data_IF_589840939129
#
_entry.id   IF_589840939129
#
_cell.length_a   1.000
_cell.length_b   1.000
_cell.length_c   1.000
_cell.angle_alpha   90.00
_cell.angle_beta   90.00
_cell.angle_gamma   90.00
#
_symmetry.space_group_name_H-M   'P 1'
#
loop_
_entity.id
_entity.type
_entity.pdbx_description
1 polymer ?
#
# COMPACT_ATOMS: atom_id res chain seq x y z
N UNK A 1 36.32 -14.94 -35.71
CA UNK A 1 36.38 -16.15 -34.37
C UNK A 1 35.22 -15.81 -33.32
N UNK A 2 34.09 -16.29 -33.83
CA UNK A 2 32.77 -16.02 -33.40
C UNK A 2 32.62 -15.76 -31.60
N UNK A 3 32.02 -14.66 -31.46
CA UNK A 3 31.65 -13.72 -30.50
C UNK A 3 30.16 -14.36 -30.07
N UNK A 4 29.38 -15.24 -29.86
CA UNK A 4 27.83 -15.87 -29.44
C UNK A 4 27.58 -14.90 -28.65
N UNK A 5 26.63 -14.37 -28.74
CA UNK A 5 25.24 -13.43 -27.86
C UNK A 5 24.43 -14.56 -27.17
N UNK A 6 24.58 -14.43 -26.01
CA UNK A 6 23.89 -15.08 -25.02
C UNK A 6 22.84 -14.29 -24.89
N UNK A 7 21.88 -13.62 -25.41
CA UNK A 7 20.63 -12.91 -24.86
C UNK A 7 19.64 -14.00 -24.27
N UNK A 8 19.79 -13.94 -22.63
CA UNK A 8 18.92 -14.50 -21.86
C UNK A 8 17.83 -13.74 -21.86
N UNK A 9 16.55 -14.33 -21.86
CA UNK A 9 15.28 -13.98 -21.60
C UNK A 9 15.36 -14.02 -20.19
N UNK A 10 14.79 -12.93 -19.29
CA UNK A 10 14.49 -12.80 -17.99
C UNK A 10 13.20 -13.44 -17.85
N UNK A 11 13.08 -14.41 -17.30
CA UNK A 11 11.84 -14.46 -16.73
C UNK A 11 11.61 -14.34 -15.14
N UNK A 12 10.07 -13.57 -15.13
CA UNK A 12 10.16 -12.90 -13.45
C UNK A 12 10.32 -13.66 -12.85
N UNK A 13 11.58 -14.51 -11.83
CA UNK A 13 11.44 -14.89 -10.62
C UNK A 13 11.39 -15.23 -9.31
N UNK A 14 10.61 -15.75 -8.56
CA UNK A 14 10.01 -15.16 -7.09
C UNK A 14 11.53 -15.31 -6.65
N UNK A 15 11.16 -14.07 -5.20
CA UNK A 15 11.92 -13.49 -4.52
C UNK A 15 11.99 -14.66 -3.21
N UNK A 16 13.31 -14.80 -2.20
CA UNK A 16 13.73 -15.69 -1.09
C UNK A 16 14.53 -15.59 -0.03
N UNK A 17 14.27 -14.50 0.78
CA UNK A 17 15.29 -14.42 1.66
C UNK A 17 16.30 -16.03 1.95
N UNK A 18 17.47 -16.05 2.61
CA UNK A 18 18.66 -17.04 2.66
C UNK A 18 18.38 -17.15 4.25
N UNK A 19 19.00 -17.97 4.64
CA UNK A 19 18.72 -18.37 6.22
C UNK A 19 19.92 -16.90 6.59
N UNK A 20 20.28 -15.81 6.27
CA UNK A 20 21.49 -14.51 6.67
C UNK A 20 20.47 -13.61 6.25
N UNK A 21 19.39 -13.76 5.80
CA UNK A 21 18.65 -12.23 5.53
C UNK A 21 17.99 -11.63 4.01
N UNK A 22 19.40 -12.24 3.39
CA UNK A 22 19.50 -11.51 1.85
C UNK A 22 18.90 -12.23 0.87
N UNK A 23 17.99 -11.10 -0.10
CA UNK A 23 17.18 -11.31 -1.16
C UNK A 23 17.88 -12.85 -1.81
N UNK A 24 17.43 -13.71 -2.44
CA UNK A 24 18.30 -14.67 -3.09
C UNK A 24 16.91 -15.15 -4.28
N UNK A 25 17.18 -15.28 -5.46
CA UNK A 25 16.49 -15.49 -6.59
C UNK A 25 16.24 -17.01 -5.97
N UNK A 26 15.26 -17.57 -6.35
CA UNK A 26 14.80 -19.16 -6.35
C UNK A 26 15.59 -19.51 -7.84
N UNK A 27 16.20 -20.44 -7.56
CA UNK A 27 15.90 -21.54 -8.98
C UNK A 27 14.91 -21.75 -8.50
N UNK A 28 13.89 -22.36 -10.02
CA UNK A 28 12.82 -23.32 -9.69
C UNK A 28 13.55 -24.26 -9.76
N UNK A 29 13.53 -25.33 -8.94
CA UNK A 29 13.79 -26.92 -8.35
C UNK A 29 12.16 -27.79 -8.85
N UNK A 30 12.44 -28.35 -10.01
CA UNK A 30 10.91 -28.90 -10.61
C UNK A 30 10.32 -30.03 -9.88
N UNK A 31 11.41 -30.24 -9.02
CA UNK A 31 11.29 -31.86 -8.16
C UNK A 31 10.38 -31.54 -6.30
N UNK A 32 9.87 -30.40 -6.14
CA UNK A 32 9.41 -30.65 -5.10
C UNK A 32 7.96 -31.16 -5.30
N UNK A 33 7.44 -31.82 -4.16
CA UNK A 33 5.81 -32.61 -4.12
C UNK A 33 4.93 -30.98 -4.11
N UNK A 34 4.00 -31.38 -4.57
CA UNK A 34 2.96 -30.25 -4.69
C UNK A 34 2.72 -30.13 -3.39
N UNK A 35 2.32 -28.87 -2.46
CA UNK A 35 1.74 -29.00 -1.61
C UNK A 35 -0.12 -29.40 -1.54
N UNK A 36 -0.31 -30.22 -0.20
CA UNK A 36 -1.65 -31.16 -0.22
C UNK A 36 -2.65 -30.10 -0.81
N UNK A 37 -3.27 -30.23 -1.35
CA UNK A 37 -4.73 -29.93 -1.92
C UNK A 37 -5.34 -29.35 -0.62
N UNK A 38 -5.62 -28.06 0.09
CA UNK A 38 -6.44 -27.82 1.34
C UNK A 38 -6.55 -26.18 1.29
N UNK A 39 -6.76 -25.51 0.52
CA UNK A 39 -6.83 -23.91 0.39
C UNK A 39 -6.98 -23.40 -0.99
N UNK A 40 -8.37 -23.74 -1.18
CA UNK A 40 -8.88 -23.14 -2.56
C UNK A 40 -8.79 -21.69 -2.41
N UNK A 41 -8.37 -21.07 -3.69
CA UNK A 41 -8.48 -19.73 -3.07
C UNK A 41 -10.01 -19.28 -3.20
N UNK A 42 -10.41 -18.66 -2.11
CA UNK A 42 -11.85 -17.56 -1.93
C UNK A 42 -12.20 -16.74 -2.95
N UNK A 43 -13.34 -17.40 -3.81
CA UNK A 43 -13.78 -16.76 -4.96
C UNK A 43 -12.91 -16.43 -6.46
N UNK A 44 -13.39 -16.66 -7.45
CA UNK A 44 -12.95 -16.46 -8.64
C UNK A 44 -12.72 -14.69 -8.98
N UNK A 45 -14.04 -13.91 -8.20
CA UNK A 45 -13.86 -12.34 -7.87
C UNK A 45 -12.59 -11.65 -7.27
N UNK A 46 -12.26 -12.76 -6.37
CA UNK A 46 -10.65 -12.57 -5.80
C UNK A 46 -9.50 -12.69 -6.68
N UNK A 47 -8.89 -13.73 -7.46
CA UNK A 47 -8.38 -13.51 -8.73
C UNK A 47 -8.55 -12.44 -9.58
N UNK A 48 -9.55 -12.23 -10.09
CA UNK A 48 -9.94 -11.23 -10.39
C UNK A 48 -9.47 -9.86 -10.03
N UNK A 49 -9.99 -9.41 -8.91
CA UNK A 49 -9.24 -8.47 -8.50
C UNK A 49 -8.19 -7.77 -8.08
N UNK A 50 -6.84 -9.33 -7.55
CA UNK A 50 -5.93 -9.32 -7.50
C UNK A 50 -5.16 -8.82 -9.19
N UNK A 51 -5.24 -9.79 -10.32
CA UNK A 51 -4.94 -9.16 -11.57
C UNK A 51 -5.11 -7.58 -12.01
N UNK A 52 -6.17 -7.03 -12.04
CA UNK A 52 -6.44 -5.81 -12.12
C UNK A 52 -5.90 -4.69 -11.66
N UNK A 53 -5.94 -4.88 -10.45
CA UNK A 53 -4.97 -3.97 -9.40
C UNK A 53 -3.08 -3.99 -9.75
N UNK A 54 -3.02 -4.89 -10.32
CA UNK A 54 -1.68 -5.56 -11.02
C UNK A 54 -1.46 -4.90 -11.66
N UNK A 55 -2.39 -4.74 -12.84
CA UNK A 55 -2.39 -3.66 -14.48
C UNK A 55 -2.09 -2.67 -14.16
N UNK A 56 -3.34 -2.18 -13.06
CA UNK A 56 -3.40 -0.91 -12.31
C UNK A 56 -1.67 -0.03 -12.44
N UNK A 57 -1.64 -0.81 -11.46
CA UNK A 57 -0.60 0.30 -10.44
C UNK A 57 0.59 -0.16 -10.89
N UNK A 58 0.78 -1.24 -11.97
CA UNK A 58 1.94 -1.48 -12.58
C UNK A 58 1.96 -0.60 -14.22
N UNK A 59 1.27 0.43 -14.31
CA UNK A 59 1.42 0.96 -15.42
C UNK A 59 1.56 2.08 -15.23
N UNK A 60 2.91 1.98 -16.22
CA UNK A 60 3.76 3.50 -16.20
C UNK A 60 2.89 4.52 -16.06
N UNK A 61 1.46 4.85 -16.48
CA UNK A 61 0.70 6.07 -16.29
C UNK A 61 0.59 5.93 -14.50
N UNK A 62 0.20 5.16 -13.69
CA UNK A 62 0.37 5.08 -12.49
C UNK A 62 1.31 5.54 -11.86
N UNK A 63 2.68 4.79 -11.98
CA UNK A 63 3.61 5.22 -11.53
C UNK A 63 4.34 6.70 -12.05
N UNK A 64 3.92 7.19 -13.04
CA UNK A 64 3.87 8.80 -13.55
C UNK A 64 2.88 9.55 -12.34
N UNK A 65 2.37 9.22 -12.32
CA UNK A 65 1.24 10.26 -11.31
C UNK A 65 1.19 10.84 -10.01
N UNK A 66 2.12 9.52 -9.28
CA UNK A 66 2.42 9.33 -8.08
C UNK A 66 4.01 9.70 -7.43
N UNK A 67 4.60 9.70 -8.95
CA UNK A 67 6.00 10.20 -8.74
C UNK A 67 6.39 11.80 -8.37
N UNK A 68 7.10 12.29 -7.30
CA UNK A 68 7.19 13.94 -7.36
C UNK A 68 7.81 14.61 -8.70
N UNK A 69 8.45 13.50 -9.72
CA UNK A 69 8.46 15.20 -10.58
C UNK A 69 7.80 14.44 -11.54
N UNK A 70 6.48 14.53 -11.75
CA UNK A 70 5.54 14.20 -12.50
C UNK A 70 4.40 15.68 -12.43
N UNK A 71 5.31 16.67 -12.68
CA UNK A 71 4.90 17.69 -12.16
C UNK A 71 3.42 18.30 -13.39
N UNK A 72 2.26 17.61 -13.42
CA UNK A 72 0.96 18.05 -13.91
C UNK A 72 0.22 16.71 -12.50
N UNK A 73 0.55 16.43 -11.66
CA UNK A 73 -0.23 15.26 -10.46
C UNK A 73 -0.70 16.92 -9.38
N UNK A 74 -2.01 17.11 -9.88
CA UNK A 74 -2.50 18.26 -8.99
C UNK A 74 -2.49 17.67 -7.36
N UNK A 75 -2.25 16.38 -7.08
CA UNK A 75 -2.36 16.03 -5.63
C UNK A 75 -0.87 16.00 -5.43
N UNK A 76 0.06 16.66 -5.70
CA UNK A 76 1.69 15.72 -5.47
C UNK A 76 1.91 16.57 -4.23
N UNK A 77 1.22 18.31 -4.09
CA UNK A 77 2.30 18.83 -2.82
C UNK A 77 1.13 18.25 -1.83
N UNK A 78 -0.18 18.06 -1.87
CA UNK A 78 -0.85 17.31 -0.49
C UNK A 78 -0.16 16.23 -0.46
N UNK A 79 -0.03 14.92 -1.37
CA UNK A 79 0.63 14.27 -0.88
C UNK A 79 1.94 13.90 -0.23
N UNK A 80 2.67 14.95 -1.07
CA UNK A 80 4.04 15.20 -0.32
C UNK A 80 4.24 15.28 1.05
N UNK A 81 3.30 16.43 1.48
CA UNK A 81 2.63 16.80 2.88
C UNK A 81 2.37 15.27 3.96
N UNK A 82 1.67 14.86 3.16
CA UNK A 82 0.66 13.29 3.76
C UNK A 82 2.30 12.44 4.27
N UNK A 83 2.84 12.44 3.03
CA UNK A 83 4.21 11.24 3.25
C UNK A 83 5.13 11.91 4.48
N UNK A 84 5.34 13.32 4.23
CA UNK A 84 6.58 14.11 5.48
C UNK A 84 5.98 13.76 6.80
N UNK A 85 4.36 13.76 6.96
CA UNK A 85 3.76 13.55 8.10
C UNK A 85 3.72 11.91 8.58
N UNK A 86 3.87 11.12 8.05
CA UNK A 86 3.50 9.64 8.06
C UNK A 86 4.86 9.67 8.55
N UNK A 87 6.05 9.90 7.67
CA UNK A 87 7.38 9.57 7.63
C UNK A 87 7.54 10.00 8.96
N UNK A 88 7.46 11.16 9.50
CA UNK A 88 8.08 11.69 11.13
C UNK A 88 7.23 11.39 12.12
N UNK A 89 5.92 10.53 11.86
CA UNK A 89 5.50 10.05 12.96
C UNK A 89 6.06 8.53 13.31
N UNK A 90 6.67 8.24 12.71
CA UNK A 90 7.77 7.10 13.20
C UNK A 90 9.00 7.59 13.43
N UNK A 91 8.87 8.01 14.85
CA UNK A 91 10.04 8.78 16.15
C UNK A 91 10.92 7.48 16.50
N UNK A 92 12.38 8.04 16.93
CA UNK A 92 13.56 7.59 17.43
C UNK A 92 14.20 6.83 16.28
N UNK A 93 15.24 5.37 16.65
CA UNK A 93 15.91 4.91 15.76
C UNK A 93 15.64 3.50 16.28
N UNK A 94 16.09 2.60 14.74
CA UNK A 94 16.02 1.34 15.05
C UNK A 94 14.38 0.20 15.28
N UNK A 95 13.11 1.59 15.14
CA UNK A 95 11.92 0.76 15.79
C UNK A 95 11.67 -0.32 14.17
N UNK A 96 11.00 -1.60 14.56
CA UNK A 96 10.36 -2.58 13.64
C UNK A 96 9.63 -1.68 12.97
N UNK A 97 9.67 -1.69 11.71
CA UNK A 97 8.15 -0.92 11.28
C UNK A 97 7.89 -2.02 10.03
N UNK A 98 6.21 -2.20 9.73
CA UNK A 98 5.61 -2.48 8.80
C UNK A 98 5.05 -1.81 7.74
N UNK A 99 5.58 -1.66 6.54
CA UNK A 99 4.74 -1.11 5.38
C UNK A 99 4.20 -1.87 4.96
N UNK A 100 2.55 -2.03 5.59
CA UNK A 100 1.65 -3.14 4.87
C UNK A 100 0.79 -2.59 3.69
N UNK A 101 0.89 -3.36 2.62
CA UNK A 101 0.37 -2.50 1.30
C UNK A 101 1.42 -1.62 0.52
N UNK A 102 2.63 -1.45 1.29
CA UNK A 102 3.40 -0.57 0.70
C UNK A 102 3.87 -0.01 -0.64
N UNK A 103 2.99 -0.94 -1.52
CA UNK A 103 3.65 -0.69 -3.04
C UNK A 103 5.39 -0.65 -3.18
N UNK A 104 5.54 0.12 -4.15
CA UNK A 104 7.01 0.73 -4.66
C UNK A 104 7.62 1.46 -3.35
N UNK A 105 7.63 1.44 -2.08
CA UNK A 105 7.88 1.97 -1.08
C UNK A 105 8.03 3.06 -0.44
N UNK A 106 7.37 4.02 -1.09
CA UNK A 106 7.06 5.96 -1.00
C UNK A 106 7.26 5.96 0.56
N UNK A 107 7.21 4.97 1.83
CA UNK A 107 7.23 5.32 2.93
C UNK A 107 8.22 4.70 3.46
N UNK A 108 8.47 3.11 2.95
CA UNK A 108 9.61 2.19 3.25
C UNK A 108 11.25 3.10 3.17
N UNK A 109 11.22 3.61 1.90
CA UNK A 109 12.29 3.45 1.40
C UNK A 109 13.20 4.49 2.52
N UNK A 110 12.25 6.09 2.67
CA UNK A 110 12.97 7.17 3.48
C UNK A 110 13.28 6.54 4.88
N UNK A 111 12.08 5.72 5.44
CA UNK A 111 12.23 5.15 6.49
C UNK A 111 13.33 4.30 7.13
N UNK A 112 13.98 3.50 5.96
CA UNK A 112 14.26 2.50 6.21
C UNK A 112 16.03 3.30 6.49
N UNK A 113 16.52 4.56 6.39
CA UNK A 113 17.64 5.15 6.58
C UNK A 113 17.72 5.25 7.88
N UNK A 114 16.37 4.84 9.18
CA UNK A 114 17.12 4.66 10.49
C UNK A 114 16.42 4.06 11.49
N UNK A 115 15.68 3.21 10.16
CA UNK A 115 14.80 2.43 10.94
C UNK A 115 14.67 0.66 10.13
N UNK A 116 14.00 -0.15 11.29
CA UNK A 116 14.19 -1.85 10.44
C UNK A 116 13.02 -1.78 9.37
N UNK A 117 12.92 -1.96 8.43
CA UNK A 117 11.47 -1.55 7.45
C UNK A 117 11.51 -3.20 6.68
N UNK A 118 10.25 -3.95 7.16
CA UNK A 118 8.96 -4.63 6.47
C UNK A 118 8.07 -4.01 4.91
N UNK A 119 8.72 -3.93 4.13
CA UNK A 119 7.50 -3.53 3.08
C UNK A 119 6.73 -4.57 2.10
N UNK A 120 5.41 -4.95 2.65
CA UNK A 120 4.72 -5.84 2.00
C UNK A 120 3.71 -5.26 1.35
N UNK A 121 3.53 -5.90 0.11
CA UNK A 121 2.72 -5.62 -0.90
C UNK A 121 1.95 -7.14 -1.51
N UNK A 122 0.64 -6.97 -1.92
CA UNK A 122 0.04 -8.29 -2.44
C UNK A 122 0.61 -8.77 -3.77
N UNK A 123 1.23 -7.45 -4.59
CA UNK A 123 1.37 -7.38 -5.98
C UNK A 123 3.04 -8.16 -5.95
N UNK A 124 3.61 -8.58 -6.68
CA UNK A 124 5.04 -9.08 -6.65
C UNK A 124 5.91 -7.34 -7.70
N UNK A 125 4.88 -7.19 -8.28
CA UNK A 125 5.48 -6.10 -9.37
C UNK A 125 5.75 -5.17 -8.70
N UNK A 126 4.81 -4.55 -8.01
CA UNK A 126 4.65 -3.11 -6.59
C UNK A 126 6.39 -3.60 -5.62
N UNK A 127 6.74 -4.75 -5.32
CA UNK A 127 7.79 -5.10 -4.88
C UNK A 127 9.06 -5.11 -5.54
N UNK A 128 9.15 -5.79 -6.91
CA UNK A 128 9.95 -5.65 -7.61
C UNK A 128 10.68 -4.18 -8.09
N UNK A 129 9.12 -2.77 -8.26
CA UNK A 129 9.82 -1.55 -7.98
C UNK A 129 10.51 -1.44 -6.76
N UNK A 130 10.04 -1.86 -5.88
CA UNK A 130 11.17 -1.25 -4.98
C UNK A 130 12.25 -2.39 -4.67
N UNK A 131 12.29 -3.43 -5.46
CA UNK A 131 13.45 -4.37 -4.99
C UNK A 131 15.62 -3.93 -5.25
N UNK A 132 15.31 -2.51 -6.12
CA UNK A 132 16.84 -1.98 -6.11
C UNK A 132 16.99 -1.04 -4.89
N UNK A 133 15.87 -0.99 -3.83
CA UNK A 133 16.57 -0.03 -2.38
C UNK A 133 16.67 -1.27 -1.43
N UNK A 134 16.09 -2.28 -1.72
CA UNK A 134 16.15 -3.79 -0.61
C UNK A 134 17.90 -3.60 -0.39
N UNK A 135 17.62 -3.57 1.05
CA UNK A 135 18.73 -3.88 2.10
C UNK A 135 18.57 -4.43 3.29
N UNK A 136 19.54 -4.32 4.48
CA UNK A 136 19.45 -5.11 5.67
C UNK A 136 18.61 -4.14 6.30
N UNK A 137 17.88 -3.06 6.12
CA UNK A 137 17.09 -2.23 6.88
C UNK A 137 15.47 -1.79 6.38
N UNK A 138 15.83 -2.49 5.12
CA UNK A 138 14.59 -2.68 3.82
C UNK A 138 14.33 -3.69 3.15
N UNK A 139 13.49 -4.80 4.12
CA UNK A 139 13.00 -6.00 3.52
C UNK A 139 11.50 -6.02 3.33
N UNK A 140 12.00 -7.09 1.63
CA UNK A 140 10.25 -6.79 0.85
C UNK A 140 9.60 -8.18 1.13
N UNK A 141 8.73 -8.38 1.21
CA UNK A 141 7.48 -9.86 1.29
C UNK A 141 6.82 -9.43 0.70
N UNK A 142 6.29 -10.52 -0.02
CA UNK A 142 4.95 -10.68 -0.71
C UNK A 142 3.73 -11.22 0.13
N UNK A 143 2.55 -10.65 0.30
CA UNK A 143 1.48 -10.73 1.64
C UNK A 143 0.40 -10.21 1.74
N UNK A 144 -0.76 -10.52 1.84
CA UNK A 144 -2.22 -10.51 1.63
C UNK A 144 -2.14 -9.80 3.25
N UNK A 145 -2.32 -8.14 3.21
CA UNK A 145 -2.51 -7.39 4.50
C UNK A 145 -3.96 -7.77 5.21
N UNK A 146 -4.92 -8.61 4.77
CA UNK A 146 -5.59 -9.30 5.75
C UNK A 146 -5.23 -10.71 6.45
N UNK A 147 -3.67 -11.14 5.98
CA UNK A 147 -3.43 -12.34 6.51
C UNK A 147 -1.64 -11.88 6.34
N UNK A 148 -0.81 -11.44 7.20
CA UNK A 148 -0.39 -11.63 7.43
C UNK A 148 0.69 -12.47 8.04
N UNK A 149 1.80 -12.71 7.33
CA UNK A 149 2.86 -14.21 7.69
C UNK A 149 3.91 -13.77 8.73
N UNK A 150 3.16 -13.02 10.17
CA UNK A 150 4.24 -12.10 11.12
C UNK A 150 3.75 -12.78 12.10
N UNK A 151 4.53 -13.16 13.18
CA UNK A 151 4.19 -13.66 14.59
C UNK A 151 3.40 -12.59 15.26
N UNK A 152 2.72 -12.23 16.71
CA UNK A 152 1.86 -11.57 17.07
C UNK A 152 3.02 -10.42 17.68
N UNK A 153 2.76 -8.95 17.56
CA UNK A 153 3.80 -8.37 18.58
C UNK A 153 5.19 -8.28 17.82
N UNK A 154 5.35 -8.66 16.56
CA UNK A 154 6.19 -8.00 15.39
C UNK A 154 6.92 -6.60 15.43
N UNK A 155 6.04 -5.84 15.58
CA UNK A 155 6.35 -4.52 15.07
C UNK A 155 6.16 -3.37 16.04
N UNK A 156 6.63 -2.38 16.24
CA UNK A 156 6.50 -0.96 17.10
C UNK A 156 5.82 -0.19 16.32
N UNK A 157 5.60 -0.16 14.90
CA UNK A 157 5.18 0.49 13.66
C UNK A 157 4.10 -0.48 12.90
N UNK A 158 2.90 0.34 12.41
CA UNK A 158 2.63 -0.34 11.00
C UNK A 158 1.76 0.48 10.33
N UNK A 159 2.34 1.19 9.53
CA UNK A 159 1.79 2.11 8.22
C UNK A 159 0.88 0.99 7.22
N UNK A 160 -0.15 2.07 6.88
CA UNK A 160 -1.54 0.97 6.20
C UNK A 160 -2.21 2.19 5.57
N UNK A 161 -1.28 2.60 4.52
CA UNK A 161 -1.04 4.32 3.82
C UNK A 161 -1.69 3.80 2.57
N UNK A 162 -3.08 4.83 1.68
CA UNK A 162 -3.60 4.02 0.37
C UNK A 162 -3.94 2.85 0.55
N UNK A 163 -3.94 1.92 1.19
CA UNK A 163 -4.39 0.74 1.34
C UNK A 163 -5.82 0.14 1.51
N UNK A 164 -6.46 0.56 2.60
CA UNK A 164 -7.62 0.33 2.85
C UNK A 164 -8.93 0.44 1.54
N UNK A 165 -8.93 1.64 0.89
CA UNK A 165 -9.84 1.50 -0.54
C UNK A 165 -9.72 0.31 -1.16
N UNK A 166 -8.69 -0.47 -1.21
CA UNK A 166 -8.41 -1.56 -2.29
C UNK A 166 -9.07 -2.77 -1.58
N UNK A 167 -9.06 -3.00 -0.49
CA UNK A 167 -9.75 -3.93 0.79
C UNK A 167 -10.73 -4.32 0.66
N UNK A 168 -11.57 -5.22 0.00
CA UNK A 168 -13.42 -5.68 0.54
C UNK A 168 -13.20 -5.56 1.59
N UNK A 169 -12.61 -6.07 2.81
CA UNK A 169 -12.93 -6.61 3.97
C UNK A 169 -11.97 -5.98 5.36
N UNK A 170 -12.04 -4.43 5.11
CA UNK A 170 -10.90 -3.45 5.81
C UNK A 170 -10.74 -3.61 7.38
N UNK A 171 -11.74 -4.87 7.87
CA UNK A 171 -11.75 -4.92 9.52
C UNK A 171 -10.65 -6.21 9.26
N UNK A 172 -10.68 -7.15 8.23
CA UNK A 172 -9.71 -7.87 8.57
C UNK A 172 -8.56 -7.57 8.86
N UNK A 173 -8.11 -6.42 7.84
CA UNK A 173 -6.51 -6.08 7.78
C UNK A 173 -6.42 -5.55 8.95
N UNK A 174 -7.60 -4.42 9.60
CA UNK A 174 -7.07 -3.56 10.59
C UNK A 174 -6.93 -4.73 12.12
N UNK A 175 -7.16 -5.63 12.40
CA UNK A 175 -7.64 -6.68 12.92
C UNK A 175 -5.66 -7.36 12.96
N UNK A 176 -5.37 -7.86 11.75
CA UNK A 176 -4.16 -7.77 11.61
C UNK A 176 -3.17 -7.63 11.80
N UNK A 177 -3.56 -5.85 11.51
CA UNK A 177 -2.27 -5.11 11.73
C UNK A 177 -2.30 -4.45 13.56
N UNK A 178 -3.54 -4.75 14.06
CA UNK A 178 -3.50 -5.16 15.72
C UNK A 178 -2.76 -5.91 16.24
N UNK A 179 -2.94 -7.20 15.40
CA UNK A 179 -2.18 -8.56 15.80
C UNK A 179 -0.56 -8.24 16.04
N UNK A 180 -0.06 -8.40 14.90
CA UNK A 180 1.16 -7.83 14.39
C UNK A 180 2.06 -6.36 15.31
N UNK A 181 0.96 -5.74 15.89
CA UNK A 181 1.59 -4.95 16.47
C UNK A 181 1.99 -4.95 18.17
N UNK A 182 3.26 -4.43 18.69
CA UNK A 182 3.76 -4.58 19.90
C UNK A 182 2.30 -3.98 20.98
N UNK A 183 2.02 -4.18 22.36
CA UNK A 183 1.12 -3.28 23.25
C UNK A 183 2.30 -1.91 23.14
N UNK A 184 1.27 -1.04 23.04
CA UNK A 184 1.08 0.57 22.94
C UNK A 184 2.27 0.75 21.40
N UNK A 185 2.19 -0.03 20.08
CA UNK A 185 2.43 -0.10 18.90
C UNK A 185 1.75 0.84 18.30
N UNK A 186 2.27 1.84 17.44
CA UNK A 186 1.28 2.56 16.49
C UNK A 186 1.21 2.40 15.06
N UNK A 187 -0.24 2.34 14.93
CA UNK A 187 -0.69 2.42 13.75
C UNK A 187 -0.79 3.49 13.14
N UNK A 188 -0.96 3.95 11.86
CA UNK A 188 -0.60 5.14 11.12
C UNK A 188 -1.32 4.75 9.80
N UNK A 189 -3.04 5.21 9.66
CA UNK A 189 -3.35 4.51 8.90
C UNK A 189 -4.15 5.93 8.08
N UNK A 190 -4.60 5.26 6.61
CA UNK A 190 -5.55 6.46 5.88
C UNK A 190 -6.60 5.97 5.39
N UNK A 191 -7.66 7.05 5.14
CA UNK A 191 -8.80 6.98 3.76
C UNK A 191 -8.71 7.89 3.31
N UNK A 192 -9.49 7.15 1.94
CA UNK A 192 -9.93 8.66 0.97
C UNK A 192 -11.06 9.09 1.26
N UNK A 193 -11.33 10.37 1.49
CA UNK A 193 -12.78 10.83 1.25
C UNK A 193 -13.72 10.78 0.23
N UNK A 194 -15.06 9.87 0.61
CA UNK A 194 -15.89 9.08 0.21
C UNK A 194 -16.45 10.66 -0.45
N UNK A 195 -16.51 11.86 0.02
CA UNK A 195 -17.37 13.25 -0.45
C UNK A 195 -16.44 13.62 -1.52
N UNK A 196 -16.79 13.47 -3.04
CA UNK A 196 -16.15 13.84 -4.19
C UNK A 196 -15.65 15.40 -4.35
N UNK A 197 -16.21 16.50 -3.42
CA UNK A 197 -15.90 18.07 -3.23
C UNK A 197 -14.65 18.63 -3.90
N UNK A 198 -13.64 17.52 -2.96
CA UNK A 198 -12.04 17.98 -3.26
C UNK A 198 -11.65 17.88 -4.74
N UNK A 199 -12.33 17.34 -5.62
CA UNK A 199 -12.14 17.37 -7.23
C UNK A 199 -12.23 18.73 -7.65
N UNK A 200 -13.43 19.72 -6.90
CA UNK A 200 -13.56 21.10 -7.38
C UNK A 200 -12.54 21.64 -7.05
N UNK A 201 -11.58 21.34 -6.04
CA UNK A 201 -10.46 22.34 -5.62
C UNK A 201 -9.16 21.60 -6.99
N UNK A 202 -9.13 21.10 -7.74
CA UNK A 202 -8.24 20.60 -8.33
C UNK A 202 -8.64 20.52 -9.75
N UNK A 203 -8.42 21.84 -10.07
CA UNK A 203 -8.88 22.25 -11.53
C UNK A 203 -8.38 21.46 -12.82
N UNK A 204 -7.09 20.82 -12.81
CA UNK A 204 -5.82 20.02 -13.60
C UNK A 204 -6.33 18.85 -13.69
N UNK A 205 -7.23 18.19 -12.33
CA UNK A 205 -8.04 17.14 -12.56
C UNK A 205 -9.39 16.97 -13.29
N UNK A 206 -10.00 18.40 -13.38
CA UNK A 206 -10.97 18.18 -14.22
C UNK A 206 -11.11 18.88 -15.40
N UNK A 207 -9.70 19.28 -15.57
CA UNK A 207 -9.58 20.60 -16.54
C UNK A 207 -9.65 20.12 -18.31
N UNK A 208 -8.85 18.70 -18.27
CA UNK A 208 -8.81 18.81 -19.48
C UNK A 208 -10.17 17.84 -20.59
N UNK A 209 -10.93 17.52 -20.12
CA UNK A 209 -12.14 16.85 -20.41
C UNK A 209 -13.35 16.85 -19.70
N UNK A 210 -14.52 17.54 -20.37
CA UNK A 210 -15.77 17.98 -19.07
C UNK A 210 -16.72 16.81 -18.71
N UNK A 211 -16.58 16.12 -20.08
CA UNK A 211 -16.70 14.27 -20.43
C UNK A 211 -16.66 13.51 -19.10
N UNK A 212 -15.19 13.73 -18.46
CA UNK A 212 -14.69 12.88 -17.26
C UNK A 212 -15.70 13.12 -16.38
N UNK A 213 -15.28 14.86 -15.77
CA UNK A 213 -16.54 14.62 -14.72
C UNK A 213 -17.77 14.93 -14.58
N UNK A 214 -18.56 14.30 -15.46
CA UNK A 214 -19.47 13.98 -15.64
C UNK A 214 -20.02 12.40 -15.14
N UNK A 215 -18.91 11.54 -15.66
CA UNK A 215 -18.58 9.98 -15.47
C UNK A 215 -18.09 10.09 -14.28
N UNK A 216 -17.44 11.09 -13.74
CA UNK A 216 -17.24 11.04 -12.22
C UNK A 216 -18.13 11.35 -11.46
N UNK A 217 -18.79 12.16 -11.49
CA UNK A 217 -19.94 12.47 -10.72
C UNK A 217 -21.19 11.13 -10.98
N UNK A 218 -21.30 10.52 -12.13
CA UNK A 218 -22.39 9.91 -12.48
C UNK A 218 -22.25 8.15 -11.50
N UNK A 219 -20.53 8.26 -11.49
CA UNK A 219 -20.27 7.42 -10.80
C UNK A 219 -20.29 7.40 -9.36
N UNK A 220 -20.61 8.33 -8.31
CA UNK A 220 -20.69 8.30 -7.37
C UNK A 220 -18.96 9.24 -6.89
N UNK A 221 -18.51 10.07 -7.50
CA UNK A 221 -16.91 10.37 -7.44
C UNK A 221 -15.77 9.27 -7.18
N UNK A 222 -16.35 8.02 -8.30
CA UNK A 222 -14.93 7.33 -8.45
C UNK A 222 -15.01 7.24 -10.24
N UNK A 223 -13.62 7.19 -10.53
CA UNK A 223 -13.41 7.35 -11.82
C UNK A 223 -14.24 5.57 -12.58
N UNK A 224 -14.43 5.52 -13.99
CA UNK A 224 -14.50 4.82 -14.93
C UNK A 224 -13.94 3.39 -14.98
N UNK A 225 -14.03 2.40 -14.88
CA UNK A 225 -13.15 1.40 -14.51
C UNK A 225 -12.83 0.78 -13.06
N UNK A 226 -12.69 1.71 -12.01
CA UNK A 226 -12.35 1.80 -10.41
C UNK A 226 -13.81 1.56 -9.58
N UNK A 227 -15.14 1.76 -9.90
CA UNK A 227 -16.06 1.51 -9.12
C UNK A 227 -16.82 0.45 -8.57
N UNK A 228 -15.88 -0.84 -8.79
CA UNK A 228 -16.21 -1.90 -8.09
C UNK A 228 -15.16 -2.54 -7.23
N UNK A 229 -13.54 -1.41 -7.32
CA UNK A 229 -12.37 -1.66 -6.74
C UNK A 229 -12.08 -0.87 -5.26
N UNK A 230 -12.40 0.16 -5.43
CA UNK A 230 -12.28 1.38 -4.85
C UNK A 230 -13.21 1.91 -3.88
N UNK A 231 -13.11 1.17 -2.52
CA UNK A 231 -14.19 2.07 -1.37
C UNK A 231 -13.36 2.92 -0.56
N UNK A 232 -13.85 4.58 -0.63
CA UNK A 232 -14.14 5.41 -0.32
C UNK A 232 -14.89 5.35 1.17
N UNK A 233 -13.90 6.09 2.20
CA UNK A 233 -14.52 5.73 3.71
C UNK A 233 -14.69 7.21 4.13
N UNK A 234 -15.54 7.19 5.10
CA UNK A 234 -15.83 8.64 5.70
C UNK A 234 -15.00 8.72 7.14
N UNK A 235 -14.88 9.75 7.55
CA UNK A 235 -14.15 9.94 8.61
C UNK A 235 -14.57 9.27 9.82
N UNK A 236 -15.89 9.50 9.72
CA UNK A 236 -15.61 8.30 11.38
C UNK A 236 -16.43 6.89 11.07
N UNK A 237 -16.26 6.26 10.22
CA UNK A 237 -16.16 4.78 9.37
C UNK A 237 -14.65 4.44 9.79
N UNK A 238 -14.10 5.05 9.78
CA UNK A 238 -12.76 4.42 10.10
C UNK A 238 -12.30 4.95 11.14
N UNK A 239 -12.70 5.93 12.41
CA UNK A 239 -12.70 6.18 13.86
C UNK A 239 -13.58 4.90 14.94
N UNK A 240 -14.99 4.42 14.15
CA UNK A 240 -15.56 3.32 14.61
C UNK A 240 -14.71 2.02 14.26
N UNK A 241 -14.24 2.03 12.41
CA UNK A 241 -13.61 0.86 12.63
C UNK A 241 -12.22 0.67 13.64
N UNK A 242 -11.22 1.27 13.88
CA UNK A 242 -10.33 1.25 14.67
C UNK A 242 -10.97 1.24 16.25
N UNK A 243 -11.73 1.91 16.92
CA UNK A 243 -12.33 1.73 18.02
C UNK A 243 -12.97 0.52 18.13
N UNK A 244 -13.64 -0.06 17.23
CA UNK A 244 -13.81 -1.53 17.06
C UNK A 244 -12.92 -2.81 17.22
N UNK A 245 -12.04 -2.63 16.65
CA UNK A 245 -10.78 -3.45 16.27
C UNK A 245 -9.54 -2.97 18.06
N UNK A 246 -10.06 -2.34 19.15
CA UNK A 246 -9.47 -2.00 19.89
C UNK A 246 -8.16 -1.21 20.19
N UNK A 247 -8.17 0.00 19.29
CA UNK A 247 -6.84 1.30 19.28
C UNK A 247 -7.76 2.54 19.71
N UNK A 248 -6.84 2.89 19.95
CA UNK A 248 -7.27 4.62 20.30
C UNK A 248 -6.49 5.63 19.55
N UNK A 249 -7.52 6.12 19.28
CA UNK A 249 -7.09 7.52 17.84
C UNK A 249 -6.43 8.46 18.79
N UNK A 250 -5.04 8.44 18.42
CA UNK A 250 -5.00 9.76 19.04
C UNK A 250 -4.25 11.21 18.88
N UNK A 251 -4.57 11.11 17.31
CA UNK A 251 -4.48 12.25 16.40
C UNK A 251 -5.11 12.08 14.84
N UNK A 252 -6.09 12.42 14.50
CA UNK A 252 -6.51 12.72 13.13
C UNK A 252 -6.14 14.10 12.16
N UNK A 253 -5.18 13.37 11.06
CA UNK A 253 -5.32 14.35 10.14
C UNK A 253 -5.34 14.86 8.83
N UNK A 254 -5.85 15.69 8.36
CA UNK A 254 -6.45 16.03 6.95
C UNK A 254 -5.41 16.42 6.02
N UNK A 255 -5.42 15.85 4.65
CA UNK A 255 -4.65 16.25 3.24
C UNK A 255 -5.84 16.38 2.34
N UNK A 256 -5.34 17.85 1.30
CA UNK A 256 -6.23 18.29 0.67
C UNK A 256 -7.09 19.74 0.98
N UNK A 257 -7.74 19.68 0.44
CA UNK A 257 -8.56 21.44 0.31
C UNK A 257 -9.21 21.46 1.52
N UNK A 258 -8.97 22.41 2.17
CA UNK A 258 -9.53 22.48 3.71
C UNK A 258 -11.12 22.41 3.84
N UNK A 259 -11.69 22.52 3.18
CA UNK A 259 -13.73 22.21 3.35
C UNK A 259 -13.87 20.47 3.10
N UNK A 260 -13.06 19.88 1.83
CA UNK A 260 -12.97 18.69 1.90
C UNK A 260 -12.08 18.35 1.43
N UNK A 261 -11.24 17.75 2.75
CA UNK A 261 -10.29 16.92 2.47
C UNK A 261 -10.04 15.73 1.93
N UNK A 262 -9.10 15.14 0.76
CA UNK A 262 -8.77 14.32 0.26
C UNK A 262 -8.71 12.60 0.78
N UNK A 263 -8.22 13.23 1.85
CA UNK A 263 -7.24 12.05 2.95
C UNK A 263 -7.63 12.56 4.40
N UNK A 264 -7.65 11.49 5.17
CA UNK A 264 -7.87 11.40 6.83
C UNK A 264 -7.17 10.25 6.78
N UNK A 265 -5.67 10.92 7.50
CA UNK A 265 -5.11 9.70 8.37
C UNK A 265 -5.18 9.92 9.85
N UNK A 266 -5.06 8.84 10.27
CA UNK A 266 -5.37 8.29 11.64
C UNK A 266 -3.63 8.08 12.36
N UNK A 267 -3.18 8.54 13.26
CA UNK A 267 -2.19 7.74 13.74
C UNK A 267 -3.08 7.10 15.57
N UNK A 268 -3.22 5.77 15.59
CA UNK A 268 -4.05 4.93 16.81
C UNK A 268 -2.52 4.19 17.62
N UNK A 269 -3.02 4.27 18.55
CA UNK A 269 -2.38 3.09 19.34
C UNK A 269 -2.92 1.77 19.94
N UNK A 270 -1.99 0.76 19.57
CA UNK A 270 -2.92 -0.48 20.26
C UNK A 270 -2.77 -0.46 21.80
N UNK A 271 -4.32 -0.86 22.23
CA UNK A 271 -4.57 -0.91 23.95
C UNK A 271 -3.82 -1.69 24.25
#
# INVERSE_FOLDING_TARGET
MNGAQLRGAICPGAWATNAHGSLVRRSIDSNRPRPSAGARPDSPAQESNITVHEALFTSGEYVKEFTPEAGNNPFAFDYARKKDMVVATVSGRDRRVLDMGGGMGRMSIPLSRRHFVTLTDISPQMLDLAAPHASERLRLQQADARRLPFADESFDFVLCIDVLPHIPEPADAVAEARRVLSPGGTLVIDVTNSVPLWTLAYPGYLGRRPSRWLQIWRAGGVLPGWRNRVRHHRRTELVRLLASAGFEVRSMHRFGPRLCPKWHVAVAVKK
#
